data_IF_432478978695
#
_entry.id   IF_432478978695
#
_cell.length_a   1.000
_cell.length_b   1.000
_cell.length_c   1.000
_cell.angle_alpha   90.00
_cell.angle_beta   90.00
_cell.angle_gamma   90.00
#
_symmetry.space_group_name_H-M   'P 1'
#
loop_
_entity.id
_entity.type
_entity.pdbx_description
1 polymer ?
#
# COMPACT_ATOMS: atom_id res chain seq x y z
N UNK A 1 23.47 0.53 23.64
CA UNK A 1 22.63 0.30 23.15
C UNK A 1 22.45 0.18 21.83
N UNK A 2 21.81 -1.43 21.37
CA UNK A 2 22.34 -1.61 20.10
C UNK A 2 21.19 -1.44 19.12
N UNK A 3 20.93 -0.58 17.63
CA UNK A 3 19.89 -0.25 16.97
C UNK A 3 18.79 -1.51 17.12
N UNK A 4 17.78 -1.54 17.36
CA UNK A 4 16.69 -2.48 17.38
C UNK A 4 16.41 -3.10 15.64
N UNK A 5 17.11 -3.95 15.32
CA UNK A 5 16.45 -5.03 13.72
C UNK A 5 15.02 -4.71 14.18
N UNK A 6 14.58 -3.81 13.86
CA UNK A 6 13.05 -3.98 13.76
C UNK A 6 12.73 -5.44 12.68
N UNK A 7 12.90 -6.55 13.23
CA UNK A 7 12.34 -8.00 12.68
C UNK A 7 10.71 -7.36 12.13
N UNK A 8 10.95 -7.68 10.94
CA UNK A 8 9.25 -7.23 9.83
C UNK A 8 8.35 -8.04 10.36
N UNK A 9 7.36 -7.18 11.12
CA UNK A 9 5.83 -7.81 11.33
C UNK A 9 5.33 -7.42 9.85
N UNK A 10 5.01 -8.33 9.67
CA UNK A 10 4.52 -8.43 8.01
C UNK A 10 3.69 -7.58 7.68
N UNK A 11 4.66 -6.67 6.74
CA UNK A 11 4.59 -4.98 6.70
C UNK A 11 2.51 -5.29 6.19
N UNK A 12 2.05 -4.52 7.00
CA UNK A 12 0.94 -4.32 6.67
C UNK A 12 0.25 -3.14 5.95
N UNK A 13 0.07 -3.71 4.92
CA UNK A 13 0.22 -3.20 3.51
C UNK A 13 -1.11 -2.08 3.76
N UNK A 14 -1.90 -2.10 4.61
CA UNK A 14 -2.86 -1.44 4.44
C UNK A 14 -2.79 -0.01 5.54
N UNK A 15 -1.76 -0.01 5.84
CA UNK A 15 -1.17 1.01 6.62
C UNK A 15 -0.30 1.49 5.89
N UNK A 16 -0.11 1.44 4.61
CA UNK A 16 0.79 2.40 3.45
C UNK A 16 -0.50 2.82 2.51
N UNK A 17 -1.11 1.64 2.60
CA UNK A 17 -2.16 2.34 1.12
C UNK A 17 -3.30 4.02 2.20
N UNK A 18 -3.21 4.64 0.84
CA UNK A 18 -3.99 5.60 0.69
C UNK A 18 -5.93 5.02 1.31
N UNK A 19 -6.13 6.75 1.68
CA UNK A 19 -7.77 6.11 1.99
C UNK A 19 -8.63 5.72 0.81
N UNK A 20 -9.55 4.84 1.25
CA UNK A 20 -10.21 4.35 -0.21
C UNK A 20 -9.84 2.86 -0.93
N UNK A 21 -8.85 3.14 -1.03
CA UNK A 21 -7.40 1.51 -1.51
C UNK A 21 -8.61 0.34 -1.91
N UNK A 22 -8.26 0.03 -0.35
CA UNK A 22 -9.22 -1.19 -0.43
C UNK A 22 -10.66 -1.19 -1.33
N UNK A 23 -11.52 -0.30 -1.36
CA UNK A 23 -12.57 -0.42 -1.93
C UNK A 23 -12.55 -0.58 -3.46
N UNK A 24 -11.12 0.49 -4.24
CA UNK A 24 -11.00 0.54 -5.04
C UNK A 24 -10.72 -0.75 -6.15
N UNK A 25 -9.41 -1.21 -4.92
CA UNK A 25 -8.91 -2.78 -5.21
C UNK A 25 -10.15 -3.44 -5.47
N UNK A 26 -11.07 -3.71 -4.49
CA UNK A 26 -11.93 -4.29 -4.51
C UNK A 26 -12.85 -4.55 -6.33
N UNK A 27 -13.23 -2.76 -6.08
CA UNK A 27 -13.71 -2.65 -7.44
C UNK A 27 -13.19 -3.29 -8.66
N UNK A 28 -11.78 -2.91 -8.38
CA UNK A 28 -10.93 -3.31 -10.20
C UNK A 28 -10.95 -4.17 -9.87
N UNK A 29 -10.53 -5.25 -9.10
CA UNK A 29 -10.52 -6.84 -9.15
C UNK A 29 -11.54 -7.51 -9.26
N UNK A 30 -12.82 -7.09 -8.74
CA UNK A 30 -13.78 -7.62 -8.43
C UNK A 30 -14.02 -8.68 -7.16
N UNK A 31 -13.67 -8.23 -6.11
CA UNK A 31 -13.53 -9.23 -5.18
C UNK A 31 -14.35 -8.88 -4.46
N UNK A 32 -14.59 -9.10 -3.06
CA UNK A 32 -15.36 -8.60 -1.81
C UNK A 32 -14.12 -7.65 -1.24
N UNK A 33 -14.27 -6.98 -0.24
CA UNK A 33 -13.61 -5.83 0.33
C UNK A 33 -12.59 -6.95 1.43
N UNK A 34 -13.40 -8.37 2.33
CA UNK A 34 -13.14 -9.09 2.99
C UNK A 34 -11.95 -10.14 2.21
N UNK A 35 -11.83 -10.22 1.36
CA UNK A 35 -11.33 -10.92 0.57
C UNK A 35 -10.17 -9.91 0.38
N UNK A 36 -9.94 -9.10 -0.52
CA UNK A 36 -9.10 -8.10 -0.49
C UNK A 36 -8.11 -7.93 1.23
N UNK A 37 -8.66 -7.64 2.23
CA UNK A 37 -8.07 -7.10 3.68
C UNK A 37 -7.55 -8.59 3.87
N UNK A 38 -8.00 -9.71 3.81
CA UNK A 38 -7.55 -10.58 3.91
C UNK A 38 -6.30 -11.16 3.37
N UNK A 39 -6.43 -10.61 2.15
CA UNK A 39 -5.15 -11.06 1.40
C UNK A 39 -3.93 -10.33 1.24
N UNK A 40 -4.39 -8.78 2.05
CA UNK A 40 -3.38 -7.59 2.04
C UNK A 40 -2.77 -7.97 3.82
N UNK A 41 -3.27 -8.85 4.30
CA UNK A 41 -2.94 -9.09 5.89
C UNK A 41 -1.95 -10.62 6.09
N UNK A 42 -2.14 -11.32 4.64
CA UNK A 42 -1.14 -12.26 3.99
C UNK A 42 -0.05 -12.17 3.61
N UNK A 43 -0.15 -10.84 2.86
CA UNK A 43 1.03 -9.92 2.41
C UNK A 43 1.93 -10.85 1.53
N UNK A 44 0.82 -11.69 0.43
CA UNK A 44 1.31 -12.68 -0.70
C UNK A 44 1.40 -12.19 -1.96
N UNK A 45 2.66 -11.96 -2.44
CA UNK A 45 3.28 -10.72 -3.57
C UNK A 45 2.38 -11.28 -4.95
N UNK A 46 2.05 -12.81 -5.00
CA UNK A 46 1.84 -13.59 -5.85
C UNK A 46 0.03 -13.33 -6.21
N UNK A 47 -0.41 -12.67 -5.20
CA UNK A 47 -1.86 -12.22 -5.05
C UNK A 47 -1.93 -10.86 -5.77
N UNK A 48 -3.11 -10.89 -6.49
CA UNK A 48 -3.43 -9.73 -7.44
C UNK A 48 -3.71 -8.59 -6.61
N UNK A 49 -4.63 -8.28 -5.66
CA UNK A 49 -4.74 -7.40 -4.58
C UNK A 49 -3.65 -7.16 -3.82
N UNK A 50 -2.96 -7.64 -3.77
CA UNK A 50 -1.33 -7.59 -2.85
C UNK A 50 -0.79 -6.30 -4.12
N UNK A 51 -0.43 -6.92 -5.69
CA UNK A 51 0.22 -6.35 -6.41
C UNK A 51 -0.51 -5.23 -6.86
N UNK A 52 -1.76 -5.34 -6.53
CA UNK A 52 -2.32 -3.61 -7.16
C UNK A 52 -2.08 -2.55 -5.82
N UNK A 53 -2.44 -2.96 -4.97
CA UNK A 53 -1.85 -2.31 -3.40
C UNK A 53 -0.37 -1.64 -3.11
N UNK A 54 0.22 -2.75 -3.89
CA UNK A 54 1.78 -2.10 -3.66
C UNK A 54 2.00 -1.07 -5.48
N UNK A 55 0.98 -1.16 -6.26
CA UNK A 55 1.39 -0.48 -7.59
C UNK A 55 1.13 1.00 -6.69
N UNK A 56 -0.37 1.28 -6.04
CA UNK A 56 -1.12 1.98 -5.57
C UNK A 56 -0.57 2.62 -4.85
N UNK A 57 0.13 2.47 -3.63
CA UNK A 57 1.42 3.12 -2.85
C UNK A 57 2.66 3.26 -3.51
N UNK A 58 3.12 3.02 -4.53
CA UNK A 58 4.05 3.35 -5.39
C UNK A 58 3.64 5.00 -5.99
N UNK A 59 2.73 4.77 -6.49
CA UNK A 59 2.25 5.71 -7.26
C UNK A 59 1.42 7.15 -6.41
N UNK A 60 1.00 6.65 -4.74
CA UNK A 60 0.53 8.09 -3.94
C UNK A 60 1.88 8.46 -3.34
N UNK A 61 3.05 7.23 -3.14
CA UNK A 61 4.63 7.92 -3.31
C UNK A 61 5.04 8.84 -4.23
N UNK A 62 4.62 8.99 -5.23
CA UNK A 62 5.27 9.18 -6.55
C UNK A 62 4.81 11.12 -6.43
N UNK A 63 3.18 11.30 -6.06
CA UNK A 63 2.27 12.75 -6.18
C UNK A 63 3.04 12.84 -5.25
N UNK A 64 2.89 12.43 -3.84
CA UNK A 64 3.91 13.27 -2.90
C UNK A 64 5.07 13.63 -3.21
N UNK A 65 5.81 13.10 -3.48
CA UNK A 65 7.27 13.76 -3.64
C UNK A 65 7.38 14.58 -5.28
N UNK A 66 6.34 14.41 -5.98
CA UNK A 66 6.22 15.60 -6.79
C UNK A 66 5.56 16.62 -6.47
N UNK A 67 4.77 16.65 -5.36
CA UNK A 67 3.96 18.01 -4.36
C UNK A 67 5.35 18.83 -4.11
N UNK A 68 6.13 18.20 -3.22
CA UNK A 68 7.57 18.55 -2.46
C UNK A 68 8.09 19.05 -3.54
N UNK A 69 8.31 18.50 -4.53
CA UNK A 69 9.42 19.53 -5.44
C UNK A 69 8.93 20.22 -5.86
N UNK A 70 7.59 20.65 -6.46
CA UNK A 70 6.69 21.89 -6.49
C UNK A 70 6.69 22.70 -5.74
N UNK A 71 6.77 22.72 -4.41
CA UNK A 71 7.08 23.58 -3.09
C UNK A 71 8.29 23.89 -3.03
N UNK A 72 9.67 23.19 -3.47
CA UNK A 72 11.04 23.55 -3.58
C UNK A 72 11.19 24.83 -4.34
N UNK A 73 10.63 24.73 -5.70
CA UNK A 73 10.75 25.48 -6.67
C UNK A 73 9.87 26.89 -6.68
N UNK A 74 9.66 27.23 -5.58
CA UNK A 74 8.66 28.11 -5.09
C UNK A 74 9.30 29.29 -4.45
#
# INVERSE_FOLDING_TARGET
MQPIETTATPADLRLLLPHGAIADIARNLKMSHTAVSKALQKARPAHPAVAEAIRLIKEAGSQAVLHDLNLLNQ
#
